data_IF_577303297251
#
_entry.id   IF_577303297251
#
_cell.length_a   1.000
_cell.length_b   1.000
_cell.length_c   1.000
_cell.angle_alpha   90.00
_cell.angle_beta   90.00
_cell.angle_gamma   90.00
#
_symmetry.space_group_name_H-M   'P 1'
#
loop_
_entity.id
_entity.type
_entity.pdbx_description
1 polymer ?
#
# COMPACT_ATOMS: atom_id res chain seq x y z
N UNK A 1 -12.87 2.85 15.87
CA UNK A 1 -11.80 2.75 17.28
C UNK A 1 -10.90 1.83 17.11
N UNK A 2 -9.66 1.90 16.74
CA UNK A 2 -8.85 1.30 16.78
C UNK A 2 -7.80 0.40 17.55
N UNK A 3 -7.92 -0.50 17.80
CA UNK A 3 -6.90 -1.71 18.75
C UNK A 3 -4.93 -1.95 18.74
N UNK A 4 -4.50 -1.36 19.59
CA UNK A 4 -2.71 -1.50 19.44
C UNK A 4 -2.84 -3.04 19.81
N UNK A 5 -1.77 -3.80 19.09
CA UNK A 5 -1.50 -4.91 19.09
C UNK A 5 -0.71 -5.13 20.48
N UNK A 6 -0.85 -6.10 21.46
CA UNK A 6 -0.29 -6.25 22.36
C UNK A 6 1.31 -6.89 22.78
N UNK A 7 1.43 -7.53 21.19
CA UNK A 7 3.15 -7.37 21.10
C UNK A 7 3.89 -6.21 20.47
N UNK A 8 3.69 -5.81 19.69
CA UNK A 8 4.23 -4.90 18.85
C UNK A 8 3.83 -3.78 19.11
N UNK A 9 3.13 -3.25 19.53
CA UNK A 9 2.18 -1.83 20.21
C UNK A 9 1.44 -0.71 18.31
N UNK A 10 1.52 -1.87 17.44
CA UNK A 10 0.99 -1.45 15.82
C UNK A 10 -0.90 -0.98 15.98
N UNK A 11 -1.05 0.11 16.23
CA UNK A 11 -2.77 0.70 16.09
C UNK A 11 -3.05 -0.19 14.50
N UNK A 12 -3.92 -0.86 14.82
CA UNK A 12 -4.77 -1.64 14.03
C UNK A 12 -6.11 -1.02 14.02
N UNK A 13 -7.14 -1.03 12.38
CA UNK A 13 -8.15 -0.55 12.39
C UNK A 13 -9.30 -0.76 13.52
N UNK A 14 -9.56 -2.21 13.75
CA UNK A 14 -10.72 -2.59 14.51
C UNK A 14 -10.07 -4.02 15.01
N UNK A 15 -10.82 -5.17 15.69
CA UNK A 15 -10.61 -6.08 16.04
C UNK A 15 -10.42 -7.13 15.25
N UNK A 16 -10.59 -7.04 13.94
CA UNK A 16 -10.95 -8.58 12.95
C UNK A 16 -9.27 -7.92 12.32
N UNK A 17 -8.72 -6.34 12.03
CA UNK A 17 -7.38 -6.57 11.28
C UNK A 17 -6.90 -6.56 12.61
N UNK A 18 -7.33 -6.75 13.97
CA UNK A 18 -6.20 -6.93 14.77
C UNK A 18 -5.73 -8.69 14.77
N UNK A 19 -6.98 -9.33 14.56
CA UNK A 19 -6.55 -10.55 15.14
C UNK A 19 -6.35 -11.21 13.80
N UNK A 20 -6.03 -10.75 12.44
CA UNK A 20 -5.77 -10.71 11.15
C UNK A 20 -4.00 -10.81 11.11
N UNK A 21 -3.83 -9.36 11.94
CA UNK A 21 -2.22 -8.96 12.05
C UNK A 21 -1.78 -9.91 12.79
N UNK A 22 -2.15 -10.44 14.14
CA UNK A 22 -1.81 -11.44 14.95
C UNK A 22 -1.23 -12.96 14.73
N UNK A 23 -2.80 -12.59 13.94
CA UNK A 23 -2.14 -14.83 12.79
C UNK A 23 -1.53 -14.38 12.02
N UNK A 24 -0.97 -13.36 11.46
CA UNK A 24 -0.97 -13.98 9.72
C UNK A 24 1.01 -13.24 10.27
N UNK A 25 1.02 -12.82 11.36
CA UNK A 25 2.57 -12.13 11.92
C UNK A 25 3.30 -13.35 12.32
N UNK A 26 2.62 -13.93 12.92
CA UNK A 26 3.05 -15.32 13.48
C UNK A 26 3.02 -16.26 12.38
N UNK A 27 2.37 -16.68 11.70
CA UNK A 27 2.49 -17.63 10.85
C UNK A 27 3.91 -17.43 9.45
N UNK A 28 3.50 -16.36 9.59
CA UNK A 28 5.21 -15.89 8.81
C UNK A 28 6.35 -15.76 9.30
N UNK A 29 6.37 -15.09 10.97
CA UNK A 29 7.59 -14.98 11.27
C UNK A 29 8.04 -15.81 12.41
N UNK A 30 7.09 -16.19 13.19
CA UNK A 30 7.51 -17.53 14.36
C UNK A 30 7.80 -16.88 15.30
N UNK A 31 7.03 -15.72 15.78
CA UNK A 31 7.42 -14.91 16.38
C UNK A 31 7.17 -14.71 17.86
N UNK A 32 7.32 -13.44 18.68
CA UNK A 32 6.20 -13.13 20.03
C UNK A 32 5.13 -13.17 19.83
N UNK A 33 4.33 -12.90 18.63
CA UNK A 33 3.21 -13.07 18.46
C UNK A 33 2.57 -14.71 18.15
N UNK A 34 3.12 -15.33 17.85
CA UNK A 34 3.03 -17.25 17.88
C UNK A 34 3.24 -17.20 19.35
N UNK A 35 3.98 -17.09 20.16
CA UNK A 35 4.07 -16.88 21.84
C UNK A 35 3.10 -16.60 22.18
N UNK A 36 2.61 -15.24 21.67
CA UNK A 36 1.85 -14.69 22.38
C UNK A 36 0.08 -15.48 22.47
N UNK A 37 0.25 -15.67 21.22
CA UNK A 37 -1.35 -16.24 20.91
C UNK A 37 -1.20 -17.87 21.57
N UNK A 38 -0.30 -18.50 21.31
CA UNK A 38 -0.49 -19.98 21.94
C UNK A 38 -0.75 -19.55 23.45
N UNK A 39 -0.52 -18.92 24.60
CA UNK A 39 -1.15 -18.63 25.80
C UNK A 39 -2.10 -18.35 25.82
N UNK A 40 -2.52 -17.16 24.60
CA UNK A 40 -4.01 -16.33 25.27
C UNK A 40 -5.15 -16.54 24.39
N UNK A 41 -4.51 -17.38 23.20
CA UNK A 41 -5.63 -17.84 22.42
C UNK A 41 -5.31 -19.24 22.13
N UNK A 42 -5.23 -20.38 22.74
CA UNK A 42 -4.58 -22.01 22.37
C UNK A 42 -5.82 -22.33 21.10
N UNK A 43 -5.40 -22.72 20.18
CA UNK A 43 -6.16 -23.03 19.52
C UNK A 43 -6.35 -21.71 18.06
N UNK A 44 -5.72 -21.16 17.87
CA UNK A 44 -5.75 -19.87 16.92
C UNK A 44 -5.12 -20.62 15.76
N UNK A 45 -4.39 -21.33 15.62
CA UNK A 45 -3.69 -22.23 14.36
C UNK A 45 -5.40 -22.55 13.23
N UNK A 46 -6.47 -23.28 14.04
CA UNK A 46 -7.38 -23.79 14.20
C UNK A 46 -8.93 -22.81 13.14
N UNK A 47 -8.37 -21.53 14.16
CA UNK A 47 -9.53 -20.82 14.22
C UNK A 47 -9.71 -19.48 13.33
N UNK A 48 -10.80 -19.48 13.27
CA UNK A 48 -11.35 -17.60 12.30
C UNK A 48 -10.83 -16.84 12.81
N UNK A 49 -10.66 -15.72 12.39
CA UNK A 49 -10.26 -14.29 12.49
C UNK A 49 -11.57 -14.02 13.16
N UNK A 50 -13.12 -14.80 12.94
CA UNK A 50 -14.32 -14.13 13.85
C UNK A 50 -14.45 -14.45 15.55
N UNK A 51 -13.49 -15.77 15.32
CA UNK A 51 -13.24 -16.68 16.79
C UNK A 51 -12.21 -15.66 17.26
N UNK A 52 -10.77 -15.13 16.78
CA UNK A 52 -9.76 -14.61 17.34
C UNK A 52 -10.37 -13.39 17.49
N UNK A 53 -11.15 -12.90 17.29
CA UNK A 53 -11.07 -11.08 17.54
C UNK A 53 -11.82 -11.06 18.94
N UNK A 54 -12.31 -11.25 19.38
CA UNK A 54 -13.16 -11.25 20.54
C UNK A 54 -12.28 -11.42 21.45
N UNK A 55 -11.51 -12.48 21.34
CA UNK A 55 -10.47 -12.92 22.41
C UNK A 55 -8.87 -11.95 22.00
N UNK A 56 -8.72 -11.84 21.51
CA UNK A 56 -7.70 -10.42 20.94
C UNK A 56 -8.15 -9.22 21.76
N UNK A 57 -9.25 -8.68 21.35
CA UNK A 57 -9.64 -6.86 21.88
C UNK A 57 -9.53 -7.18 23.18
N UNK A 58 -9.71 -8.52 24.22
CA UNK A 58 -9.83 -8.08 25.42
C UNK A 58 -8.43 -8.02 26.32
N UNK A 59 -7.33 -7.95 25.66
CA UNK A 59 -5.92 -7.83 26.04
C UNK A 59 -5.45 -6.52 25.02
N UNK A 60 -6.05 -5.65 24.14
CA UNK A 60 -5.38 -5.02 23.36
C UNK A 60 -6.04 -3.43 23.72
N UNK A 61 -5.03 -2.24 24.12
CA UNK A 61 -5.80 -1.13 24.78
C UNK A 61 -6.51 -0.11 23.20
N UNK A 62 -7.26 0.24 23.53
CA UNK A 62 -8.43 0.95 22.74
C UNK A 62 -7.56 2.18 22.29
N UNK A 63 -7.24 2.33 21.37
CA UNK A 63 -6.20 3.55 20.38
C UNK A 63 -6.90 3.91 19.09
N UNK A 64 -6.78 5.39 18.96
CA UNK A 64 -7.17 5.96 18.35
C UNK A 64 -6.59 5.87 16.53
N UNK A 65 -7.09 5.24 15.28
CA UNK A 65 -6.55 4.68 14.45
C UNK A 65 -6.35 5.88 13.03
N UNK A 66 -5.13 6.22 12.71
CA UNK A 66 -5.24 7.66 11.71
C UNK A 66 -5.44 7.11 10.54
N UNK A 67 -7.00 7.10 9.90
CA UNK A 67 -7.24 6.84 8.45
C UNK A 67 -6.61 7.54 7.40
N UNK A 68 -5.37 7.67 7.43
CA UNK A 68 -4.79 8.77 6.17
C UNK A 68 -4.99 8.34 4.86
N UNK A 69 -5.29 7.05 4.73
CA UNK A 69 -4.97 6.74 3.13
C UNK A 69 -6.21 6.11 2.35
N UNK A 70 -7.73 6.61 3.44
CA UNK A 70 -8.62 6.57 2.72
C UNK A 70 -9.39 7.65 1.36
N UNK A 71 -8.34 9.01 2.21
CA UNK A 71 -9.00 9.93 1.44
C UNK A 71 -7.52 10.71 0.24
N UNK A 72 -6.89 9.39 -0.72
CA UNK A 72 -6.28 10.72 -2.04
C UNK A 72 -6.04 9.41 -3.01
N UNK A 73 -7.80 8.83 -3.42
CA UNK A 73 -7.47 8.99 -4.75
C UNK A 73 -9.10 9.98 -5.56
N UNK A 74 -8.35 11.18 -5.57
CA UNK A 74 -9.25 11.85 -6.37
C UNK A 74 -9.83 11.50 -7.27
N UNK A 75 -10.79 11.02 -7.47
CA UNK A 75 -11.75 10.55 -8.88
C UNK A 75 -12.09 12.17 -9.40
N UNK A 76 -11.25 12.12 -10.14
CA UNK A 76 -11.44 13.95 -11.13
C UNK A 76 -11.91 14.69 -10.59
N UNK A 77 -11.11 15.84 -10.31
CA UNK A 77 -11.54 16.87 -10.27
C UNK A 77 -10.06 18.09 -10.38
N UNK A 78 -10.30 19.20 -10.74
CA UNK A 78 -8.94 19.95 -11.31
C UNK A 78 -7.80 20.22 -10.07
N UNK A 79 -6.66 20.22 -10.27
CA UNK A 79 -5.47 20.65 -9.93
C UNK A 79 -5.81 22.21 -9.94
N UNK A 80 -6.50 22.58 -8.42
CA UNK A 80 -6.32 24.36 -7.60
C UNK A 80 -5.35 23.83 -6.35
N UNK A 81 -4.31 24.29 -6.68
CA UNK A 81 -3.03 24.14 -4.73
C UNK A 81 -3.54 25.68 -4.72
N UNK A 82 -4.03 26.25 -4.05
CA UNK A 82 -4.40 27.52 -3.44
C UNK A 82 -3.41 27.49 -2.05
N UNK A 83 -2.77 27.37 -1.80
CA UNK A 83 -1.98 27.05 -0.27
C UNK A 83 -1.60 28.18 -0.06
N UNK A 84 -1.81 29.32 0.98
CA UNK A 84 -1.29 30.56 1.51
C UNK A 84 0.12 30.70 1.93
N UNK A 85 1.14 30.82 1.24
CA UNK A 85 2.65 31.51 1.90
C UNK A 85 3.11 31.94 0.96
N UNK A 86 3.56 33.08 1.56
CA UNK A 86 4.16 34.46 0.61
C UNK A 86 5.09 33.79 -0.32
N UNK A 87 4.62 34.64 -1.37
CA UNK A 87 5.83 34.28 -2.56
C UNK A 87 7.31 34.75 -2.33
N UNK A 88 8.28 34.21 -1.47
CA UNK A 88 9.40 34.56 -1.37
C UNK A 88 10.22 33.65 -1.58
N UNK A 89 10.77 33.98 -3.74
CA UNK A 89 11.70 33.06 -4.01
C UNK A 89 11.12 32.66 -5.26
N UNK A 90 11.40 33.46 -6.35
CA UNK A 90 11.73 33.54 -7.47
C UNK A 90 10.57 31.49 -7.82
N UNK A 91 9.60 32.28 -8.67
CA UNK A 91 9.24 31.51 -9.89
C UNK A 91 10.00 30.78 -10.12
N UNK A 92 10.46 29.71 -10.29
CA UNK A 92 11.14 29.04 -11.04
C UNK A 92 10.04 28.51 -12.02
N UNK A 93 9.89 28.99 -13.37
CA UNK A 93 9.41 28.43 -14.48
C UNK A 93 9.79 27.08 -14.93
N UNK A 94 9.26 26.37 -14.24
CA UNK A 94 10.14 24.81 -15.16
C UNK A 94 9.69 24.47 -16.08
N UNK A 95 9.19 25.30 -17.45
CA UNK A 95 8.80 25.32 -18.10
C UNK A 95 9.94 25.28 -19.29
N UNK A 96 11.36 25.91 -18.45
CA UNK A 96 12.35 26.02 -20.02
C UNK A 96 13.61 26.46 -18.72
N UNK A 97 13.82 25.60 -18.03
CA UNK A 97 15.51 25.68 -17.67
C UNK A 97 16.42 24.32 -17.78
N UNK A 98 16.49 24.48 -19.46
CA UNK A 98 17.85 23.85 -19.95
C UNK A 98 17.77 22.06 -19.30
N UNK A 99 16.78 21.98 -19.44
CA UNK A 99 17.01 20.48 -19.82
C UNK A 99 18.08 19.73 -20.37
N UNK A 100 19.10 19.55 -19.77
CA UNK A 100 20.38 18.93 -20.78
C UNK A 100 20.42 18.20 -21.54
N UNK A 101 21.02 17.85 -23.11
CA UNK A 101 20.87 17.26 -24.02
C UNK A 101 20.56 15.85 -23.48
N UNK A 102 21.49 15.43 -22.51
CA UNK A 102 21.62 13.82 -21.80
C UNK A 102 20.21 13.85 -21.25
N UNK A 103 19.77 14.54 -20.43
CA UNK A 103 18.46 14.50 -19.78
C UNK A 103 17.58 14.01 -20.96
N UNK A 104 16.89 14.70 -21.68
CA UNK A 104 16.38 14.72 -23.24
C UNK A 104 16.16 13.83 -23.59
N UNK A 105 17.86 12.89 -23.47
CA UNK A 105 17.87 11.94 -24.61
C UNK A 105 17.41 10.44 -23.70
N UNK A 106 17.59 10.66 -22.21
CA UNK A 106 17.19 9.73 -21.53
C UNK A 106 15.43 9.67 -21.40
N UNK A 107 14.74 10.46 -21.38
CA UNK A 107 13.57 10.72 -21.17
C UNK A 107 12.91 9.91 -22.77
N UNK A 108 14.19 10.45 -24.18
CA UNK A 108 13.28 9.95 -24.89
C UNK A 108 13.57 8.50 -25.13
N UNK A 109 14.48 7.82 -25.08
CA UNK A 109 14.97 6.51 -24.19
C UNK A 109 13.44 5.66 -23.60
N UNK A 110 13.70 6.36 -22.47
CA UNK A 110 12.95 5.63 -21.49
C UNK A 110 10.99 5.17 -22.00
N UNK A 111 10.85 6.23 -23.37
CA UNK A 111 9.81 6.59 -23.60
C UNK A 111 9.44 5.51 -25.00
N UNK A 112 10.76 5.21 -25.66
CA UNK A 112 10.47 4.07 -26.53
C UNK A 112 10.83 2.56 -26.01
N UNK A 113 11.28 2.21 -24.86
CA UNK A 113 11.20 1.20 -23.90
C UNK A 113 9.98 1.13 -23.58
N UNK A 114 9.53 1.93 -22.98
CA UNK A 114 7.57 1.44 -22.65
C UNK A 114 6.92 1.07 -23.88
N UNK A 115 7.36 1.79 -25.34
CA UNK A 115 6.39 1.51 -26.72
C UNK A 115 7.14 0.17 -26.97
N UNK A 116 8.21 -0.04 -26.76
CA UNK A 116 8.52 -1.50 -26.84
C UNK A 116 8.14 -2.48 -26.53
N UNK A 117 7.68 -2.88 -25.34
CA UNK A 117 7.11 -3.05 -24.26
C UNK A 117 5.20 -3.50 -24.84
N UNK A 118 5.16 -2.77 -25.01
CA UNK A 118 3.19 -2.05 -25.52
C UNK A 118 3.06 -2.73 -26.47
N UNK A 119 4.31 -3.01 -27.70
CA UNK A 119 3.85 -3.61 -28.83
C UNK A 119 4.28 -4.99 -29.02
N UNK A 120 5.41 -5.19 -28.32
CA UNK A 120 5.80 -6.72 -28.13
C UNK A 120 4.59 -7.32 -27.22
N UNK A 121 3.44 -6.81 -26.45
CA UNK A 121 2.23 -7.53 -25.86
C UNK A 121 1.31 -7.47 -26.69
N UNK A 122 1.08 -6.94 -28.17
CA UNK A 122 -0.02 -6.98 -28.92
C UNK A 122 0.15 -7.60 -30.25
N UNK A 123 1.41 -8.37 -30.32
CA UNK A 123 2.09 -9.40 -31.68
C UNK A 123 2.20 -11.13 -31.44
N UNK A 124 1.55 -11.39 -29.92
CA UNK A 124 0.80 -12.92 -30.13
C UNK A 124 -0.61 -13.71 -30.07
N UNK A 125 -0.73 -12.40 -30.72
CA UNK A 125 -2.74 -13.01 -30.96
C UNK A 125 -2.73 -13.09 -32.50
N UNK A 126 -1.67 -13.31 -33.21
CA UNK A 126 -1.92 -13.43 -34.70
C UNK A 126 -1.09 -14.76 -35.72
N UNK A 127 -1.00 -15.93 -34.35
CA UNK A 127 -0.55 -16.97 -36.03
C UNK A 127 -1.74 -18.45 -35.23
N UNK A 128 -2.42 -18.87 -35.40
CA UNK A 128 -3.03 -19.95 -35.76
C UNK A 128 -4.55 -19.71 -36.55
N UNK A 129 -4.29 -19.43 -37.61
CA UNK A 129 -5.44 -19.67 -38.85
C UNK A 129 -5.45 -19.44 -40.28
N UNK A 130 -4.21 -20.59 -40.82
CA UNK A 130 -4.31 -20.77 -42.21
C UNK A 130 -4.02 -22.48 -42.67
N UNK A 131 -5.39 -22.76 -42.35
CA UNK A 131 -5.63 -24.10 -43.21
C UNK A 131 -7.03 -23.49 -44.54
N UNK A 132 -7.15 -23.59 -45.43
CA UNK A 132 -7.94 -23.93 -46.53
C UNK A 132 -7.50 -25.01 -47.19
#
# INVERSE_FOLDING_TARGET
MGHACPVCATPQRDAEHLANHLAFTAMLHGDAHEAWLDEHAPGWESEGVAELAPVVVEYAETVEYDEVFEETVPEGDGHDHDHGHPPTGAAFDAGDADADADTQRVLAEARELTRAMLDDEDGDAADDDNKS
#
